data_IF_865371376306
#
_entry.id   IF_865371376306
#
_cell.length_a   1.000
_cell.length_b   1.000
_cell.length_c   1.000
_cell.angle_alpha   90.00
_cell.angle_beta   90.00
_cell.angle_gamma   90.00
#
_symmetry.space_group_name_H-M   'P 1'
#
loop_
_entity.id
_entity.type
_entity.pdbx_description
1 polymer ?
#
# COMPACT_ATOMS: atom_id res chain seq x y z
N UNK A 1 -10.03 21.90 21.48
CA UNK A 1 -10.58 23.46 21.38
C UNK A 1 -11.69 23.05 22.72
N UNK A 2 -11.05 24.05 23.77
CA UNK A 2 -12.47 23.56 25.08
C UNK A 2 -13.66 23.64 24.83
N UNK A 3 -14.65 23.16 24.83
CA UNK A 3 -16.23 23.88 24.83
C UNK A 3 -16.54 24.39 25.80
N UNK A 4 -16.83 25.47 25.77
CA UNK A 4 -17.12 26.75 26.45
C UNK A 4 -18.53 26.54 26.79
N UNK A 5 -19.18 25.92 28.00
CA UNK A 5 -20.25 25.90 28.17
C UNK A 5 -20.93 27.30 28.35
N UNK A 6 -22.32 28.21 27.38
CA UNK A 6 -22.64 29.06 28.03
C UNK A 6 -24.19 29.00 28.56
N UNK A 7 -24.17 29.86 29.39
CA UNK A 7 -25.97 29.91 30.25
C UNK A 7 -27.07 29.74 28.71
N UNK A 8 -27.69 28.81 29.38
CA UNK A 8 -29.00 28.51 28.16
C UNK A 8 -29.75 29.66 28.14
N UNK A 9 -30.05 30.65 28.44
CA UNK A 9 -30.07 32.15 28.14
C UNK A 9 -29.19 33.35 28.19
N UNK A 10 -29.26 34.10 27.30
CA UNK A 10 -28.14 35.23 27.27
C UNK A 10 -28.35 35.90 26.29
N UNK A 11 -28.46 37.34 26.48
CA UNK A 11 -28.55 38.37 25.47
C UNK A 11 -27.90 38.77 24.01
N UNK A 12 -26.54 37.60 24.28
CA UNK A 12 -25.28 37.66 23.90
C UNK A 12 -25.97 36.64 22.30
N UNK A 13 -27.12 35.55 22.57
CA UNK A 13 -27.21 34.56 21.71
C UNK A 13 -28.73 35.25 21.13
N UNK A 14 -29.10 36.49 20.97
CA UNK A 14 -30.70 36.85 20.86
C UNK A 14 -30.10 36.85 19.07
N UNK A 15 -29.45 36.73 18.30
CA UNK A 15 -29.18 37.34 17.25
C UNK A 15 -28.52 36.05 16.89
N UNK A 16 -29.11 35.08 15.76
CA UNK A 16 -28.70 33.75 15.09
C UNK A 16 -27.36 34.37 14.17
N UNK A 17 -26.14 33.37 14.85
CA UNK A 17 -24.86 33.43 13.86
C UNK A 17 -25.22 32.95 12.63
N UNK A 18 -24.91 33.65 11.66
CA UNK A 18 -24.85 32.83 10.32
C UNK A 18 -24.13 31.76 10.29
N UNK A 19 -24.93 30.94 10.57
CA UNK A 19 -23.86 29.42 9.93
C UNK A 19 -22.91 29.53 8.57
N UNK A 20 -21.48 29.27 8.75
CA UNK A 20 -21.26 29.27 7.51
C UNK A 20 -21.19 27.85 6.91
N UNK A 21 -21.83 28.29 5.68
CA UNK A 21 -22.03 26.91 4.79
C UNK A 21 -20.69 26.61 4.47
N UNK A 22 -20.55 25.45 4.66
CA UNK A 22 -19.59 24.41 4.97
C UNK A 22 -19.85 23.67 3.17
N UNK A 23 -19.01 24.37 2.09
CA UNK A 23 -19.16 23.91 0.63
C UNK A 23 -17.97 22.59 0.43
N UNK A 24 -18.27 21.38 -0.17
CA UNK A 24 -17.61 20.66 -0.20
C UNK A 24 -16.99 20.64 -1.39
N UNK A 25 -15.50 20.38 -1.23
CA UNK A 25 -14.62 20.31 -2.36
C UNK A 25 -15.37 19.88 -3.96
N UNK A 26 -15.22 20.42 -4.91
CA UNK A 26 -15.08 19.59 -5.91
C UNK A 26 -14.58 18.55 -6.12
N UNK A 27 -15.40 17.47 -6.61
CA UNK A 27 -14.64 16.37 -6.80
C UNK A 27 -13.66 16.04 -7.64
N UNK A 28 -12.25 14.71 -7.50
CA UNK A 28 -11.07 15.11 -7.98
C UNK A 28 -11.62 14.38 -9.62
N UNK A 29 -10.68 15.09 -10.72
CA UNK A 29 -11.00 14.47 -11.96
C UNK A 29 -9.72 14.17 -12.48
N UNK A 30 -9.67 12.68 -13.03
CA UNK A 30 -8.02 12.86 -13.23
C UNK A 30 -7.80 13.44 -14.80
N UNK A 31 -6.21 13.90 -14.17
CA UNK A 31 -5.69 14.57 -15.57
C UNK A 31 -5.49 13.31 -16.72
N UNK A 32 -5.83 12.55 -16.74
CA UNK A 32 -5.89 11.53 -18.25
C UNK A 32 -7.41 11.20 -18.48
N UNK A 33 -8.27 11.42 -18.15
CA UNK A 33 -9.58 11.46 -18.24
C UNK A 33 -10.18 11.67 -19.89
N UNK A 34 -9.92 12.81 -20.64
CA UNK A 34 -9.64 13.11 -22.01
C UNK A 34 -8.88 12.08 -23.19
N UNK A 35 -7.91 11.64 -22.56
CA UNK A 35 -6.90 11.02 -23.04
C UNK A 35 -7.92 9.35 -23.46
N UNK A 36 -8.31 8.78 -22.05
CA UNK A 36 -8.88 7.42 -21.97
C UNK A 36 -9.99 7.47 -22.62
N UNK A 37 -11.15 8.70 -22.83
CA UNK A 37 -11.86 9.10 -23.70
C UNK A 37 -11.88 8.61 -25.13
N UNK A 38 -10.98 9.52 -25.58
CA UNK A 38 -10.22 9.25 -26.54
C UNK A 38 -9.79 7.94 -27.64
N UNK A 39 -8.97 7.15 -26.59
CA UNK A 39 -8.77 6.18 -26.67
C UNK A 39 -9.65 4.57 -26.79
N UNK A 40 -10.84 5.25 -25.82
CA UNK A 40 -11.47 4.30 -26.19
C UNK A 40 -12.63 4.93 -26.97
N UNK A 41 -12.66 5.84 -28.12
CA UNK A 41 -13.84 6.05 -29.11
C UNK A 41 -12.87 5.92 -30.31
N UNK A 42 -11.24 5.73 -30.49
CA UNK A 42 -10.97 5.19 -31.26
C UNK A 42 -10.70 3.75 -31.58
N UNK A 43 -10.76 2.86 -31.13
CA UNK A 43 -11.40 1.49 -30.85
C UNK A 43 -12.75 1.32 -30.94
N UNK A 44 -13.57 2.21 -31.23
CA UNK A 44 -14.89 2.24 -31.74
C UNK A 44 -15.31 2.32 -32.73
N UNK A 45 -15.57 0.93 -33.96
CA UNK A 45 -16.40 1.29 -35.19
C UNK A 45 -18.23 1.38 -34.93
N UNK A 46 -18.71 2.43 -35.41
CA UNK A 46 -19.88 3.06 -35.41
C UNK A 46 -20.86 1.38 -35.68
N UNK A 47 -20.62 0.62 -36.54
CA UNK A 47 -21.55 -0.65 -37.18
C UNK A 47 -20.87 -1.67 -36.92
N UNK A 48 -19.87 -2.14 -36.17
CA UNK A 48 -19.48 -3.20 -36.13
C UNK A 48 -19.70 -4.52 -36.01
N UNK A 49 -20.71 -4.87 -34.81
CA UNK A 49 -21.25 -5.87 -34.83
C UNK A 49 -22.63 -6.05 -35.11
N UNK A 50 -23.76 -5.53 -35.77
CA UNK A 50 -24.63 -5.96 -36.40
C UNK A 50 -24.79 -5.26 -37.91
N UNK A 51 -23.63 -4.39 -38.39
CA UNK A 51 -24.05 -3.68 -39.69
C UNK A 51 -25.17 -2.62 -39.58
N UNK A 52 -25.40 -1.71 -40.59
CA UNK A 52 -26.33 -0.82 -40.82
C UNK A 52 -27.65 -1.97 -41.02
N UNK A 53 -28.84 -1.09 -40.28
CA UNK A 53 -29.97 -1.69 -40.22
C UNK A 53 -31.00 -1.96 -41.75
N UNK A 54 -30.48 -0.94 -43.05
CA UNK A 54 -30.62 -1.34 -44.19
C UNK A 54 -29.22 -0.96 -44.63
N UNK A 55 -29.03 -2.11 -45.68
CA UNK A 55 -27.90 -1.89 -46.82
C UNK A 55 -28.11 -1.09 -47.55
N UNK A 56 -27.13 -0.18 -47.90
CA UNK A 56 -27.12 0.85 -48.71
C UNK A 56 -26.78 0.38 -50.28
N UNK A 57 -27.42 -0.15 -51.48
CA UNK A 57 -27.20 -0.60 -52.68
C UNK A 57 -26.68 0.54 -53.04
N UNK A 58 -25.56 0.55 -53.94
CA UNK A 58 -25.06 1.61 -55.21
C UNK A 58 -25.63 1.75 -56.06
N UNK A 59 -26.26 2.89 -56.42
CA UNK A 59 -26.84 3.78 -57.53
C UNK A 59 -26.18 2.92 -58.43
N UNK A 60 -26.89 2.37 -59.79
CA UNK A 60 -25.70 1.79 -61.06
C UNK A 60 -25.34 3.07 -61.57
N UNK A 61 -25.52 4.54 -61.17
CA UNK A 61 -24.59 5.81 -62.06
C UNK A 61 -23.25 5.56 -61.59
N UNK A 62 -23.11 5.45 -59.97
CA UNK A 62 -21.94 5.22 -59.11
C UNK A 62 -20.87 3.49 -59.18
N UNK A 63 -20.70 3.58 -60.41
CA UNK A 63 -19.93 2.36 -60.46
C UNK A 63 -18.59 2.81 -60.28
N UNK A 64 -17.65 1.39 -59.63
CA UNK A 64 -16.16 1.64 -59.18
C UNK A 64 -15.52 2.02 -60.75
N UNK A 65 -14.73 3.25 -60.86
CA UNK A 65 -13.92 3.67 -61.55
C UNK A 65 -12.36 2.99 -61.53
N UNK A 66 -11.54 3.00 -62.41
CA UNK A 66 -10.25 2.80 -62.76
C UNK A 66 -9.42 3.50 -61.30
N UNK A 67 -8.66 2.42 -60.83
CA UNK A 67 -7.91 3.17 -59.73
C UNK A 67 -9.12 4.24 -58.69
N UNK A 68 -9.92 3.92 -58.07
CA UNK A 68 -10.42 4.93 -57.59
C UNK A 68 -10.90 4.31 -56.08
N UNK A 69 -10.17 3.23 -55.45
CA UNK A 69 -9.69 2.03 -54.42
C UNK A 69 -8.31 2.58 -54.46
N UNK A 70 -7.15 2.88 -55.16
CA UNK A 70 -6.35 2.91 -55.02
C UNK A 70 -5.55 4.48 -54.07
N UNK A 71 -5.12 4.15 -52.89
CA UNK A 71 -4.23 4.78 -51.41
C UNK A 71 -3.92 6.02 -52.59
N UNK A 72 -3.47 7.15 -52.79
CA UNK A 72 -3.02 8.41 -53.01
C UNK A 72 -2.05 8.65 -51.97
N UNK A 73 -1.17 8.19 -52.13
CA UNK A 73 0.23 8.53 -51.92
C UNK A 73 0.89 9.65 -51.20
N UNK A 74 0.93 10.60 -50.88
CA UNK A 74 1.17 12.00 -50.34
C UNK A 74 2.78 12.34 -50.92
N UNK A 75 2.91 13.48 -51.79
CA UNK A 75 4.07 13.96 -52.28
C UNK A 75 5.34 13.95 -51.57
N UNK A 76 6.77 13.28 -52.11
CA UNK A 76 7.70 12.98 -51.56
C UNK A 76 8.56 14.27 -50.63
N UNK A 77 8.21 14.13 -49.34
CA UNK A 77 9.02 15.11 -48.67
C UNK A 77 10.56 14.46 -48.03
N UNK A 78 11.55 15.33 -48.53
CA UNK A 78 12.78 15.01 -47.79
C UNK A 78 12.43 14.45 -46.13
N UNK A 79 12.49 13.54 -45.91
CA UNK A 79 12.75 12.95 -44.68
C UNK A 79 13.20 13.97 -43.77
N UNK A 80 13.27 14.71 -42.64
CA UNK A 80 13.86 15.03 -41.51
C UNK A 80 13.47 14.34 -40.59
N UNK A 81 14.61 13.46 -40.06
CA UNK A 81 14.61 13.38 -38.53
C UNK A 81 14.13 14.83 -37.46
N UNK A 82 13.24 14.94 -36.74
CA UNK A 82 12.63 16.12 -35.75
C UNK A 82 14.02 16.83 -34.41
N UNK A 83 14.97 15.65 -34.68
CA UNK A 83 16.66 16.54 -34.28
C UNK A 83 17.07 16.78 -35.29
N UNK A 84 16.64 18.51 -35.50
CA UNK A 84 17.77 19.51 -36.29
C UNK A 84 19.43 18.88 -35.95
N UNK A 85 20.24 18.69 -37.28
CA UNK A 85 21.23 19.19 -36.82
C UNK A 85 22.46 18.62 -35.91
N UNK A 86 22.35 17.51 -35.31
CA UNK A 86 23.18 16.69 -34.67
C UNK A 86 23.36 15.08 -35.46
N UNK A 87 24.10 14.97 -36.03
CA UNK A 87 24.59 13.42 -36.69
C UNK A 87 25.66 13.09 -35.04
N UNK A 88 25.05 12.19 -34.25
CA UNK A 88 25.46 11.40 -32.95
C UNK A 88 27.25 11.52 -32.99
N UNK A 89 27.46 11.20 -34.64
CA UNK A 89 29.09 10.93 -34.82
C UNK A 89 29.43 11.85 -35.18
N UNK A 90 30.72 12.58 -35.06
CA UNK A 90 31.45 13.79 -35.20
C UNK A 90 32.07 13.41 -36.80
N UNK A 91 32.49 14.20 -37.77
CA UNK A 91 32.71 13.96 -38.72
C UNK A 91 34.26 13.28 -38.85
N UNK A 92 34.24 12.74 -39.92
CA UNK A 92 35.46 11.35 -39.88
C UNK A 92 36.69 13.21 -40.50
N UNK A 93 37.79 13.01 -39.84
CA UNK A 93 38.87 14.05 -39.83
C UNK A 93 38.97 13.95 -41.80
N UNK A 94 39.59 15.61 -42.20
CA UNK A 94 39.72 15.94 -43.55
C UNK A 94 41.13 15.13 -43.45
N UNK A 95 41.62 14.83 -45.20
CA UNK A 95 43.24 14.70 -45.38
C UNK A 95 44.03 15.48 -45.39
N UNK A 96 43.16 16.67 -45.29
CA UNK A 96 44.25 17.85 -45.15
C UNK A 96 44.22 18.41 -43.57
N UNK A 97 43.74 17.49 -42.41
CA UNK A 97 43.89 17.99 -41.45
C UNK A 97 44.69 16.39 -40.62
N UNK A 98 45.94 17.20 -40.25
CA UNK A 98 47.56 16.82 -39.97
C UNK A 98 47.05 16.81 -38.47
N UNK A 99 46.91 15.75 -37.45
CA UNK A 99 46.88 15.55 -35.94
C UNK A 99 48.08 16.04 -35.87
N UNK A 100 48.59 17.46 -34.69
CA UNK A 100 49.19 17.95 -33.79
C UNK A 100 50.62 16.84 -33.82
N UNK A 101 51.36 16.50 -34.50
CA UNK A 101 52.50 15.39 -34.41
C UNK A 101 53.24 15.73 -34.38
N UNK A 102 53.81 15.22 -33.02
CA UNK A 102 54.90 15.70 -31.88
C UNK A 102 54.35 16.84 -31.15
N UNK A 103 54.16 17.04 -29.83
CA UNK A 103 54.49 18.02 -28.71
C UNK A 103 55.77 18.14 -28.48
N UNK A 104 56.63 17.98 -29.41
CA UNK A 104 57.97 18.55 -28.54
C UNK A 104 58.06 19.23 -27.47
N UNK A 105 58.38 18.50 -26.46
CA UNK A 105 58.21 19.57 -25.16
C UNK A 105 59.45 19.78 -24.98
N UNK A 106 60.14 21.09 -24.93
CA UNK A 106 61.04 21.99 -24.06
C UNK A 106 61.55 21.42 -23.21
N UNK A 107 60.88 20.68 -22.48
CA UNK A 107 61.35 20.18 -21.41
C UNK A 107 62.78 19.11 -21.09
N UNK A 108 63.50 19.88 -20.19
CA UNK A 108 64.83 19.61 -19.91
C UNK A 108 64.79 18.47 -18.99
N UNK A 109 64.51 16.93 -19.31
CA UNK A 109 64.29 15.71 -18.94
C UNK A 109 65.57 15.45 -17.48
N UNK A 110 66.35 16.18 -17.70
CA UNK A 110 68.20 16.12 -17.07
C UNK A 110 67.74 16.67 -16.10
N UNK A 111 67.13 18.29 -16.48
CA UNK A 111 66.91 18.95 -14.86
C UNK A 111 65.76 18.68 -14.14
N UNK A 112 64.79 18.58 -14.80
CA UNK A 112 63.07 17.73 -14.28
C UNK A 112 63.26 16.17 -13.59
N UNK A 113 64.44 15.47 -14.08
CA UNK A 113 64.89 14.47 -13.30
C UNK A 113 65.35 14.29 -11.86
N UNK A 114 65.91 15.50 -11.90
CA UNK A 114 66.78 16.10 -11.31
C UNK A 114 66.21 16.50 -9.39
N UNK A 115 65.14 17.48 -10.12
CA UNK A 115 64.28 18.10 -9.28
C UNK A 115 63.11 16.84 -9.06
N UNK A 116 63.01 16.26 -9.23
CA UNK A 116 61.70 15.37 -8.83
C UNK A 116 62.58 14.31 -8.06
N UNK A 117 64.16 13.97 -8.14
CA UNK A 117 64.21 13.01 -6.65
C UNK A 117 64.98 13.78 -5.98
N UNK A 118 65.35 15.31 -6.04
CA UNK A 118 65.92 15.95 -5.04
C UNK A 118 64.66 16.27 -4.08
N UNK A 119 63.56 16.04 -5.03
CA UNK A 119 62.18 16.89 -3.93
C UNK A 119 60.96 15.98 -3.30
N UNK A 120 61.82 14.13 -4.42
CA UNK A 120 61.24 12.76 -4.11
C UNK A 120 61.38 12.89 -2.21
N UNK A 121 60.14 12.49 -1.67
CA UNK A 121 60.34 11.78 -0.02
C UNK A 121 60.88 10.56 0.10
N UNK A 122 61.81 10.26 0.83
CA UNK A 122 62.17 9.10 1.14
C UNK A 122 61.02 7.96 1.24
N UNK A 123 61.44 6.93 0.85
CA UNK A 123 60.15 5.68 0.93
C UNK A 123 60.72 5.14 2.00
N UNK A 124 58.96 4.91 2.88
CA UNK A 124 58.98 4.63 4.58
C UNK A 124 59.92 3.36 4.19
N UNK A 125 61.21 2.77 4.88
CA UNK A 125 61.68 1.71 5.04
C UNK A 125 60.14 0.58 5.69
N UNK A 126 60.20 -0.92 5.03
CA UNK A 126 59.95 -1.72 5.74
C UNK A 126 59.76 -1.79 7.13
N UNK A 127 58.91 -2.35 8.13
CA UNK A 127 59.03 -2.25 9.52
C UNK A 127 59.62 -3.63 9.64
N UNK A 128 60.78 -3.85 10.09
CA UNK A 128 62.09 -4.69 10.49
C UNK A 128 62.75 -3.93 11.88
N UNK A 129 63.03 -5.32 12.60
CA UNK A 129 63.59 -5.29 13.62
C UNK A 129 64.88 -5.73 13.24
N UNK A 130 66.16 -5.12 14.32
CA UNK A 130 67.36 -5.81 14.19
C UNK A 130 67.84 -6.16 15.87
N UNK A 131 68.17 -7.34 16.00
CA UNK A 131 68.40 -7.81 17.29
C UNK A 131 69.76 -8.22 17.47
N UNK A 132 70.74 -8.79 16.57
CA UNK A 132 71.70 -9.34 16.03
C UNK A 132 72.92 -8.10 15.75
N UNK A 133 73.90 -8.17 16.91
CA UNK A 133 75.42 -7.15 16.35
C UNK A 133 75.67 -7.21 15.23
N UNK A 134 75.32 -8.37 14.17
CA UNK A 134 76.28 -8.02 13.30
C UNK A 134 75.38 -7.52 12.19
N UNK A 135 74.04 -6.98 12.65
CA UNK A 135 72.56 -6.12 11.95
C UNK A 135 72.14 -6.97 10.98
N UNK A 136 71.55 -8.46 11.29
CA UNK A 136 70.56 -9.14 10.70
C UNK A 136 69.49 -8.15 10.68
N UNK A 137 68.25 -8.20 9.54
CA UNK A 137 67.10 -7.52 9.74
C UNK A 137 65.86 -8.46 9.46
N UNK A 138 65.14 -8.66 10.54
CA UNK A 138 63.26 -9.48 10.78
C UNK A 138 62.73 -8.68 10.11
N UNK A 139 61.92 -8.76 9.08
CA UNK A 139 60.21 -8.59 8.76
C UNK A 139 59.54 -8.62 10.19
N UNK A 140 58.62 -7.18 10.35
CA UNK A 140 57.98 -7.49 11.55
C UNK A 140 56.80 -7.83 11.19
N UNK A 141 56.59 -8.25 10.15
CA UNK A 141 54.95 -9.29 9.73
C UNK A 141 55.20 -10.47 10.12
N UNK A 142 56.52 -10.77 9.97
CA UNK A 142 56.59 -12.47 10.98
C UNK A 142 56.54 -12.44 12.65
N UNK A 143 56.70 -11.11 13.09
CA UNK A 143 56.89 -10.83 14.80
C UNK A 143 55.38 -10.92 15.10
N UNK A 144 54.98 -11.33 16.18
CA UNK A 144 53.86 -11.21 16.79
C UNK A 144 53.55 -9.65 17.10
N UNK A 145 54.71 -8.67 16.80
CA UNK A 145 54.85 -7.16 16.86
C UNK A 145 53.30 -6.48 16.43
N UNK A 146 52.70 -7.39 14.82
CA UNK A 146 52.00 -6.71 14.31
C UNK A 146 50.47 -7.37 14.77
N UNK A 147 49.74 -6.57 14.63
CA UNK A 147 48.32 -6.87 14.73
C UNK A 147 47.46 -7.64 13.83
N UNK A 148 47.98 -9.23 13.89
CA UNK A 148 46.66 -9.91 13.18
C UNK A 148 45.36 -10.21 13.27
N UNK A 149 44.56 -9.95 12.71
CA UNK A 149 43.21 -9.37 12.86
C UNK A 149 42.53 -10.84 12.96
N UNK A 150 43.21 -12.19 12.57
CA UNK A 150 42.77 -13.33 12.60
C UNK A 150 42.87 -13.93 14.53
N UNK A 151 43.73 -13.02 15.10
CA UNK A 151 43.95 -13.35 16.36
C UNK A 151 43.29 -12.44 17.04
N UNK A 152 41.83 -11.81 16.99
CA UNK A 152 41.15 -10.63 17.37
C UNK A 152 40.10 -11.43 18.63
N UNK A 153 39.73 -11.43 20.20
CA UNK A 153 39.59 -11.55 21.09
C UNK A 153 38.08 -12.49 20.46
N UNK A 154 37.50 -11.56 19.56
CA UNK A 154 35.98 -11.88 19.54
C UNK A 154 36.04 -12.33 17.62
N UNK A 155 36.72 -12.87 17.29
CA UNK A 155 37.16 -13.21 16.34
C UNK A 155 36.04 -14.74 16.08
N UNK A 156 34.96 -15.07 15.31
CA UNK A 156 34.09 -15.76 14.89
C UNK A 156 32.82 -15.86 15.92
N UNK A 157 33.05 -14.43 17.00
CA UNK A 157 31.40 -14.54 17.42
C UNK A 157 30.48 -13.29 17.01
N UNK A 158 29.46 -13.22 17.73
CA UNK A 158 28.48 -12.33 16.74
C UNK A 158 28.88 -11.26 17.61
N UNK A 159 28.62 -9.72 17.20
CA UNK A 159 29.09 -8.45 18.10
C UNK A 159 27.81 -8.38 18.82
N UNK A 160 28.06 -7.79 19.81
CA UNK A 160 26.55 -7.62 20.70
C UNK A 160 25.52 -6.66 20.01
N UNK A 161 25.69 -5.70 19.33
CA UNK A 161 24.48 -4.90 18.37
C UNK A 161 24.27 -5.30 17.69
N UNK A 162 24.51 -6.75 17.45
CA UNK A 162 23.68 -7.37 16.61
C UNK A 162 22.50 -8.01 17.51
N UNK A 163 22.79 -8.48 18.34
CA UNK A 163 22.09 -8.77 19.48
C UNK A 163 21.23 -8.49 19.38
N UNK A 164 21.11 -7.01 20.37
CA UNK A 164 20.36 -6.06 20.43
C UNK A 164 19.47 -5.72 19.06
N UNK A 165 19.83 -5.21 18.57
CA UNK A 165 18.82 -5.33 17.08
C UNK A 165 17.98 -6.71 17.01
N UNK A 166 18.37 -7.75 17.00
CA UNK A 166 17.77 -9.06 16.90
C UNK A 166 16.61 -8.67 17.76
N UNK A 167 17.06 -8.79 19.30
CA UNK A 167 16.11 -8.41 19.88
C UNK A 167 14.59 -7.11 20.09
N UNK A 168 15.35 -5.96 19.40
CA UNK A 168 14.16 -5.03 19.24
C UNK A 168 13.28 -5.63 18.10
N UNK A 169 14.06 -6.13 17.27
CA UNK A 169 12.87 -6.59 16.03
C UNK A 169 12.06 -7.34 16.45
N UNK A 170 12.76 -8.72 17.36
CA UNK A 170 12.00 -9.27 18.05
C UNK A 170 10.51 -8.88 18.97
N UNK A 171 10.76 -7.87 19.56
CA UNK A 171 9.74 -6.62 20.42
C UNK A 171 8.96 -6.24 19.23
N UNK A 172 9.14 -5.43 18.45
CA UNK A 172 8.30 -4.72 17.48
C UNK A 172 7.60 -5.77 17.07
N UNK A 173 7.72 -6.84 15.92
CA UNK A 173 7.54 -7.76 15.77
C UNK A 173 6.55 -8.19 16.56
N UNK A 174 6.58 -8.86 17.96
CA UNK A 174 5.56 -9.05 18.92
C UNK A 174 4.32 -8.05 19.27
N UNK A 175 4.59 -6.97 19.21
CA UNK A 175 3.50 -5.97 19.73
C UNK A 175 2.89 -5.33 18.77
N UNK A 176 3.88 -5.47 17.31
CA UNK A 176 2.41 -5.48 15.90
C UNK A 176 1.59 -6.46 15.97
N UNK A 177 2.37 -7.85 16.48
CA UNK A 177 1.04 -8.99 16.09
C UNK A 177 -0.12 -8.90 17.17
N UNK A 178 0.42 -8.25 18.84
CA UNK A 178 -0.42 -8.50 19.51
C UNK A 178 -1.62 -7.40 19.42
N UNK A 179 -1.31 -5.64 18.37
CA UNK A 179 -1.89 -4.70 17.86
C UNK A 179 -3.10 -5.43 17.20
N UNK A 180 -2.66 -6.12 16.11
CA UNK A 180 -3.39 -6.85 15.02
C UNK A 180 -4.73 -8.21 15.49
N UNK A 181 -3.92 -8.96 16.81
CA UNK A 181 -4.89 -9.70 17.59
C UNK A 181 -5.87 -8.79 18.41
N UNK A 182 -5.77 -7.56 18.46
CA UNK A 182 -6.31 -6.64 19.80
C UNK A 182 -7.58 -6.27 18.78
N UNK A 183 -6.85 -5.48 17.33
CA UNK A 183 -7.92 -5.60 16.32
C UNK A 183 -8.69 -6.15 15.56
N UNK A 184 -8.50 -8.04 15.54
CA UNK A 184 -9.32 -8.55 15.35
C UNK A 184 -10.08 -8.95 16.00
N UNK A 185 -10.15 -9.35 17.53
CA UNK A 185 -11.11 -9.02 18.48
C UNK A 185 -11.76 -8.08 18.79
N UNK A 186 -11.20 -6.53 18.31
CA UNK A 186 -12.35 -5.63 18.54
C UNK A 186 -13.31 -5.45 17.26
N UNK A 187 -12.87 -6.33 16.37
CA UNK A 187 -14.27 -6.45 15.07
C UNK A 187 -14.52 -7.71 15.40
N UNK A 188 -14.39 -8.72 16.23
CA UNK A 188 -15.09 -10.46 16.44
C UNK A 188 -16.18 -9.93 16.78
N UNK A 189 -17.23 -10.42 17.16
CA UNK A 189 -18.50 -10.30 17.15
C UNK A 189 -18.32 -10.99 18.22
N UNK A 190 -18.91 -10.61 19.82
CA UNK A 190 -18.73 -11.96 21.02
C UNK A 190 -19.58 -13.11 20.99
N UNK A 191 -19.16 -14.33 21.05
CA UNK A 191 -19.20 -15.39 21.14
C UNK A 191 -20.28 -15.41 22.67
N UNK A 192 -21.17 -15.69 22.66
CA UNK A 192 -22.52 -16.24 24.15
C UNK A 192 -21.62 -17.16 24.48
N UNK A 193 -20.99 -17.11 25.40
CA UNK A 193 -20.40 -18.30 26.88
C UNK A 193 -22.07 -19.10 26.98
N UNK A 194 -21.11 -20.37 27.56
CA UNK A 194 -22.21 -21.64 27.48
C UNK A 194 -22.77 -21.32 28.79
N UNK A 195 -22.26 -20.79 29.88
CA UNK A 195 -22.95 -20.26 30.99
C UNK A 195 -23.50 -19.49 31.05
N UNK A 196 -23.76 -18.27 30.16
CA UNK A 196 -25.12 -17.19 30.10
C UNK A 196 -25.84 -17.45 29.17
N UNK A 197 -25.91 -18.73 28.05
CA UNK A 197 -26.65 -19.31 27.74
C UNK A 197 -27.37 -19.90 28.09
N UNK A 198 -26.90 -20.93 29.16
CA UNK A 198 -27.52 -21.24 30.18
C UNK A 198 -28.91 -21.10 31.03
N UNK A 199 -28.02 -19.80 31.65
CA UNK A 199 -28.92 -19.06 32.32
C UNK A 199 -30.29 -18.29 31.64
N UNK A 200 -30.17 -18.18 30.31
CA UNK A 200 -30.78 -17.70 29.30
C UNK A 200 -31.46 -18.71 29.44
N UNK A 201 -31.86 -19.09 29.01
CA UNK A 201 -32.60 -20.91 28.51
C UNK A 201 -33.16 -20.75 29.79
N UNK A 202 -32.44 -20.59 30.92
CA UNK A 202 -33.57 -20.77 32.02
C UNK A 202 -34.53 -19.89 32.29
N UNK A 203 -34.10 -19.13 32.35
CA UNK A 203 -34.86 -17.91 32.70
C UNK A 203 -36.42 -17.85 31.40
N UNK A 204 -35.90 -17.97 30.23
CA UNK A 204 -36.73 -18.33 28.71
C UNK A 204 -38.28 -19.15 29.28
N UNK A 205 -37.43 -20.65 30.26
CA UNK A 205 -38.41 -21.41 30.29
C UNK A 205 -39.10 -20.97 32.18
N UNK A 206 -38.54 -20.74 32.53
CA UNK A 206 -39.32 -20.09 33.74
C UNK A 206 -40.43 -18.66 33.44
N UNK A 207 -40.08 -18.11 33.07
CA UNK A 207 -41.19 -17.20 32.12
C UNK A 207 -42.16 -17.68 30.86
N UNK A 208 -41.87 -18.57 30.78
CA UNK A 208 -43.01 -19.79 29.59
C UNK A 208 -44.02 -20.43 30.61
N UNK A 209 -43.44 -21.25 31.90
CA UNK A 209 -43.90 -21.56 33.05
C UNK A 209 -45.19 -20.57 33.64
N UNK A 210 -44.59 -19.27 34.03
CA UNK A 210 -45.39 -18.16 34.58
C UNK A 210 -46.16 -17.61 33.85
N UNK A 211 -46.27 -17.77 32.40
CA UNK A 211 -47.01 -17.24 31.55
C UNK A 211 -48.79 -18.42 31.05
N UNK A 212 -47.64 -19.61 31.45
CA UNK A 212 -48.42 -20.96 31.14
C UNK A 212 -49.63 -21.12 32.31
N UNK A 213 -49.13 -20.70 33.39
CA UNK A 213 -49.62 -20.76 34.67
C UNK A 213 -50.84 -19.23 34.93
N UNK A 214 -50.71 -18.61 34.47
CA UNK A 214 -51.70 -17.73 33.84
C UNK A 214 -52.90 -17.87 33.21
N UNK A 215 -52.12 -18.61 31.75
CA UNK A 215 -53.47 -19.33 31.04
C UNK A 215 -54.23 -20.08 31.75
N UNK A 216 -53.63 -20.91 32.51
CA UNK A 216 -54.19 -21.97 33.25
C UNK A 216 -55.47 -21.66 34.03
N UNK A 217 -55.26 -20.72 34.77
CA UNK A 217 -56.19 -19.50 35.54
C UNK A 217 -57.22 -18.87 34.58
N UNK A 218 -57.34 -18.88 33.33
CA UNK A 218 -58.40 -17.94 32.48
C UNK A 218 -59.76 -18.85 32.98
N UNK A 219 -60.31 -18.74 32.80
CA UNK A 219 -62.10 -19.50 32.98
C UNK A 219 -62.57 -20.41 32.04
N UNK A 220 -62.83 -21.18 31.67
CA UNK A 220 -63.40 -22.13 30.47
C UNK A 220 -64.20 -21.20 29.39
N UNK A 221 -65.37 -20.26 29.72
CA UNK A 221 -66.10 -19.54 29.54
C UNK A 221 -65.13 -18.25 28.98
N UNK A 222 -65.06 -17.99 27.69
CA UNK A 222 -64.09 -16.47 27.17
C UNK A 222 -65.55 -16.24 25.85
N UNK A 223 -67.05 -15.78 26.18
CA UNK A 223 -67.26 -14.78 25.50
C UNK A 223 -67.60 -13.75 25.68
N UNK A 224 -66.63 -12.78 26.26
CA UNK A 224 -66.32 -11.38 26.02
C UNK A 224 -65.14 -10.90 25.29
N UNK A 225 -65.13 -10.27 24.63
CA UNK A 225 -64.41 -9.95 23.99
C UNK A 225 -62.90 -9.45 24.38
N UNK A 226 -63.06 -8.73 25.62
CA UNK A 226 -61.56 -8.83 26.62
C UNK A 226 -61.10 -9.79 26.93
N UNK A 227 -61.86 -10.99 27.17
CA UNK A 227 -61.74 -12.49 27.44
C UNK A 227 -61.14 -13.05 26.22
N UNK A 228 -61.48 -12.79 25.78
CA UNK A 228 -60.86 -13.51 24.06
C UNK A 228 -59.92 -12.81 23.88
N UNK A 229 -59.75 -11.48 23.63
CA UNK A 229 -58.21 -10.48 23.40
C UNK A 229 -57.19 -11.00 24.83
N UNK A 230 -57.36 -11.50 25.91
CA UNK A 230 -56.50 -11.86 26.75
C UNK A 230 -55.55 -13.31 26.70
N UNK A 231 -56.98 -14.34 26.13
CA UNK A 231 -56.48 -15.66 25.91
C UNK A 231 -55.47 -15.26 24.43
N UNK A 232 -55.87 -14.88 23.62
CA UNK A 232 -55.08 -14.58 22.37
C UNK A 232 -53.47 -13.47 22.61
N UNK A 233 -53.39 -12.97 23.60
CA UNK A 233 -52.67 -12.24 23.48
C UNK A 233 -51.53 -13.39 24.68
N UNK A 234 -51.83 -14.27 25.62
CA UNK A 234 -51.00 -15.27 26.04
C UNK A 234 -50.83 -16.07 25.41
N UNK A 235 -51.47 -16.28 24.52
CA UNK A 235 -50.88 -17.46 23.21
C UNK A 235 -50.01 -17.17 22.82
N UNK A 236 -49.99 -16.21 22.04
CA UNK A 236 -49.31 -14.90 21.08
C UNK A 236 -47.70 -14.83 21.57
N UNK A 237 -47.64 -14.68 23.50
CA UNK A 237 -46.53 -14.87 23.90
C UNK A 237 -45.83 -15.94 24.29
N UNK A 238 -46.66 -17.33 24.63
CA UNK A 238 -46.41 -17.72 24.91
C UNK A 238 -45.37 -18.58 23.37
N UNK A 239 -46.24 -18.90 22.65
CA UNK A 239 -45.44 -18.84 20.77
C UNK A 239 -44.56 -18.15 20.50
N UNK A 240 -43.99 -17.03 21.23
CA UNK A 240 -42.73 -15.95 21.10
C UNK A 240 -42.21 -16.78 21.59
N UNK A 241 -41.95 -17.07 22.95
CA UNK A 241 -40.97 -17.62 24.13
C UNK A 241 -40.76 -18.98 23.39
N UNK A 242 -41.52 -19.85 23.08
CA UNK A 242 -41.36 -21.20 22.51
C UNK A 242 -40.40 -21.37 20.97
N UNK A 243 -41.03 -19.75 20.27
CA UNK A 243 -39.50 -19.85 19.14
C UNK A 243 -38.06 -19.49 19.55
N UNK A 244 -38.11 -18.77 20.87
CA UNK A 244 -37.18 -18.30 21.37
C UNK A 244 -36.35 -19.53 21.89
N UNK A 245 -37.09 -19.73 22.91
CA UNK A 245 -36.50 -21.11 23.43
C UNK A 245 -35.71 -22.00 22.26
N UNK A 246 -36.43 -22.64 21.19
CA UNK A 246 -36.18 -23.61 19.79
C UNK A 246 -35.02 -22.83 18.97
N UNK A 247 -34.90 -20.96 18.86
CA UNK A 247 -33.29 -20.84 18.50
C UNK A 247 -32.33 -20.83 19.49
N UNK A 248 -32.27 -20.58 20.82
CA UNK A 248 -31.86 -21.43 21.56
C UNK A 248 -30.93 -22.39 21.56
N UNK A 249 -31.75 -23.78 21.30
CA UNK A 249 -31.58 -25.03 21.81
C UNK A 249 -30.80 -25.32 20.66
N UNK A 250 -31.74 -24.75 19.06
CA UNK A 250 -31.06 -25.49 17.99
C UNK A 250 -29.45 -24.52 17.33
N UNK A 251 -28.95 -23.60 18.01
CA UNK A 251 -27.98 -23.02 17.56
C UNK A 251 -26.99 -23.58 19.12
N UNK A 252 -25.60 -23.74 19.09
CA UNK A 252 -25.14 -23.90 19.98
C UNK A 252 -24.04 -22.80 19.88
N UNK A 253 -23.81 -22.04 18.73
CA UNK A 253 -22.48 -20.82 18.45
C UNK A 253 -23.52 -19.90 18.61
N UNK A 254 -23.88 -18.83 19.06
CA UNK A 254 -24.89 -17.58 19.10
C UNK A 254 -23.51 -16.35 19.05
N UNK A 255 -23.41 -15.66 18.18
CA UNK A 255 -22.68 -14.74 18.19
C UNK A 255 -23.01 -12.96 18.25
N UNK A 256 -22.65 -12.19 19.07
CA UNK A 256 -23.33 -11.03 19.47
C UNK A 256 -22.82 -9.61 18.84
N UNK A 257 -23.51 -8.87 18.05
CA UNK A 257 -22.65 -8.04 17.77
C UNK A 257 -22.80 -7.05 18.77
N UNK A 258 -21.74 -6.63 19.18
CA UNK A 258 -21.08 -5.46 19.74
C UNK A 258 -21.77 -4.21 19.65
N UNK A 259 -22.87 -3.53 20.13
CA UNK A 259 -23.32 -2.16 20.40
C UNK A 259 -22.70 -1.12 20.41
#
# INVERSE_FOLDING_TARGET
MSKTIYPLESTYNLISREEEKIYKPPRYISRFREQVKHEKQLNKASRKTMGPPKVHVPSPDKYLLKHSKEPRLPEKKPFSYGYEGHSKKPPVPARTDHPPMGVHTKKNFVKSNAIENIMAVPRKPQPAYIDTRNGDKHLLENSCLVSKYIKKKDYGQTPEYLQQRREETRREQEEYNNCVKERMKQGAMKQLPEEERQQILQGLKKNWDELYHQFQKLPLVTDTASKKNRKEHLEMKMKQLEKEIEMMERYKIICIANN
#
